data_IF_309289913948
#
_entry.id   IF_309289913948
#
_cell.length_a   1.000
_cell.length_b   1.000
_cell.length_c   1.000
_cell.angle_alpha   90.00
_cell.angle_beta   90.00
_cell.angle_gamma   90.00
#
_symmetry.space_group_name_H-M   'P 1'
#
loop_
_entity.id
_entity.type
_entity.pdbx_description
1 polymer ?
#
# COMPACT_ATOMS: atom_id res chain seq x y z
N UNK A 1 9.44 -1.57 -8.73
CA UNK A 1 9.09 -0.83 -7.85
C UNK A 1 9.08 0.80 -9.00
N UNK A 2 8.27 1.46 -8.33
CA UNK A 2 8.08 3.03 -9.19
C UNK A 2 7.50 3.91 -7.59
N UNK A 3 8.11 4.98 -7.63
CA UNK A 3 7.76 6.23 -6.28
C UNK A 3 7.07 7.20 -7.35
N UNK A 4 5.63 7.33 -7.17
CA UNK A 4 5.01 8.25 -7.58
C UNK A 4 5.01 9.61 -6.66
N UNK A 5 5.59 10.99 -7.01
CA UNK A 5 5.38 12.18 -6.18
C UNK A 5 3.90 12.20 -6.11
N UNK A 6 3.75 12.35 -4.94
CA UNK A 6 1.74 12.61 -4.61
C UNK A 6 1.94 13.81 -3.77
N UNK A 7 0.09 14.86 -3.84
CA UNK A 7 0.53 16.27 -2.55
C UNK A 7 -0.32 15.43 -1.62
N UNK A 8 -0.44 16.75 -0.54
CA UNK A 8 -1.08 16.72 0.31
C UNK A 8 -1.05 15.62 1.78
N UNK A 9 0.46 15.38 1.72
CA UNK A 9 1.06 14.21 2.38
C UNK A 9 0.59 12.63 2.43
N UNK A 10 -0.32 12.81 0.89
CA UNK A 10 -0.50 11.28 0.53
C UNK A 10 0.55 10.26 1.03
N UNK A 11 0.20 9.07 1.58
CA UNK A 11 1.16 7.51 1.03
C UNK A 11 0.15 5.96 0.74
N UNK A 12 0.18 5.65 -0.10
CA UNK A 12 -0.56 4.50 -0.26
C UNK A 12 0.13 3.39 -1.44
N UNK A 13 -0.19 2.76 -1.01
CA UNK A 13 0.20 1.27 -1.74
C UNK A 13 -0.09 0.42 -3.06
N UNK A 14 -0.06 0.74 -3.90
CA UNK A 14 -0.76 0.24 -4.80
C UNK A 14 0.24 -1.04 -5.52
N UNK A 15 -0.65 -2.30 -6.09
CA UNK A 15 -0.06 -3.85 -6.58
C UNK A 15 -0.96 -4.00 -7.60
N UNK A 16 -0.31 -4.02 -8.90
CA UNK A 16 -0.96 -4.73 -10.09
C UNK A 16 -2.32 -3.70 -10.26
N UNK A 17 -2.19 -2.22 -9.73
CA UNK A 17 -3.18 -1.32 -9.86
C UNK A 17 -4.59 -1.91 -8.66
N UNK A 18 -4.32 -2.04 -7.85
CA UNK A 18 -5.39 -2.53 -7.13
C UNK A 18 -4.40 -1.53 -5.46
N UNK A 19 -5.08 -0.90 -5.21
CA UNK A 19 -4.48 -0.15 -4.03
C UNK A 19 -4.74 -1.19 -2.55
N UNK A 20 -4.06 -1.33 -1.50
CA UNK A 20 -3.72 -2.35 -0.91
C UNK A 20 -3.36 -1.16 0.60
N UNK A 21 -3.10 -0.16 0.35
CA UNK A 21 -3.01 0.64 1.90
C UNK A 21 -3.21 2.02 1.23
N UNK A 22 -3.41 2.66 2.38
CA UNK A 22 -3.80 4.16 2.40
C UNK A 22 -4.03 5.05 3.54
N UNK A 23 -2.66 5.55 3.97
CA UNK A 23 -2.56 6.35 4.96
C UNK A 23 -3.94 7.73 5.28
N UNK A 24 -4.85 7.62 4.11
CA UNK A 24 -5.87 8.57 4.57
C UNK A 24 -6.95 7.69 4.91
N UNK A 25 -7.30 6.40 4.77
CA UNK A 25 -7.67 5.29 5.43
C UNK A 25 -7.50 5.31 6.73
N UNK A 26 -6.43 4.75 7.28
CA UNK A 26 -5.88 4.63 8.72
C UNK A 26 -5.78 5.22 8.88
N UNK A 27 -5.20 6.93 9.01
CA UNK A 27 -4.45 7.60 9.80
C UNK A 27 -3.33 7.49 9.64
N UNK A 28 -2.69 6.55 9.89
CA UNK A 28 -1.36 5.81 10.28
C UNK A 28 -0.38 5.59 8.97
N UNK A 29 0.83 5.43 9.93
CA UNK A 29 1.80 5.17 8.47
C UNK A 29 1.92 3.40 8.76
N UNK A 30 2.15 2.20 7.87
CA UNK A 30 1.62 1.02 7.95
C UNK A 30 3.43 0.58 8.42
N UNK A 31 3.17 -0.48 9.23
CA UNK A 31 4.77 -1.36 9.65
C UNK A 31 4.52 -2.45 8.59
N UNK A 32 5.87 -2.30 8.27
CA UNK A 32 6.46 -2.89 7.31
C UNK A 32 6.24 -4.57 7.02
N UNK A 33 5.76 -4.51 8.29
CA UNK A 33 4.69 -6.72 7.94
C UNK A 33 3.71 -6.24 7.82
N UNK A 34 2.91 -5.44 7.51
CA UNK A 34 1.72 -5.35 7.30
C UNK A 34 1.94 -5.15 5.91
N UNK A 35 2.45 -4.23 5.33
CA UNK A 35 2.23 -4.03 3.56
C UNK A 35 2.65 -5.62 3.19
N UNK A 36 4.28 -6.39 3.65
CA UNK A 36 4.54 -7.52 3.24
C UNK A 36 3.43 -8.40 3.43
N UNK A 37 2.86 -8.69 4.65
CA UNK A 37 1.35 -9.62 4.52
C UNK A 37 0.16 -9.36 3.64
N UNK A 38 -0.11 -7.94 2.93
CA UNK A 38 -0.90 -8.02 1.93
C UNK A 38 -0.69 -8.24 0.67
N UNK A 39 1.06 -8.13 0.15
CA UNK A 39 1.68 -8.36 -0.75
C UNK A 39 1.21 -9.30 -0.72
N UNK A 40 1.65 -10.43 0.27
CA UNK A 40 1.77 -11.90 0.24
C UNK A 40 0.42 -12.45 0.11
N UNK A 41 -0.83 -12.51 0.42
CA UNK A 41 -1.86 -12.18 0.53
C UNK A 41 -2.16 -12.56 -0.63
N UNK A 42 -2.68 -10.83 -1.44
CA UNK A 42 -2.56 -10.65 -3.29
C UNK A 42 -1.95 -11.56 -3.61
N UNK A 43 -0.75 -12.19 -3.83
CA UNK A 43 -0.19 -13.44 -4.40
C UNK A 43 -1.28 -14.46 -4.78
N UNK A 44 -1.30 -14.84 -3.35
CA UNK A 44 -1.82 -16.74 -3.08
C UNK A 44 -3.23 -16.50 -3.84
N UNK A 45 -3.88 -15.31 -4.26
CA UNK A 45 -5.05 -15.24 -4.76
C UNK A 45 -5.20 -14.86 -6.15
N UNK A 46 -4.05 -14.89 -7.02
CA UNK A 46 -3.80 -14.30 -8.37
C UNK A 46 -3.59 -16.01 -9.23
#
# INVERSE_FOLDING_TARGET
MELIPSSGGAFEVTVNGKKIYSKWDTGEFPQHKEIIHEMTTLKNNS
#
